data_IF_819562692485
#
_entry.id   IF_819562692485
#
_cell.length_a   1.000
_cell.length_b   1.000
_cell.length_c   1.000
_cell.angle_alpha   90.00
_cell.angle_beta   90.00
_cell.angle_gamma   90.00
#
_symmetry.space_group_name_H-M   'P 1'
#
loop_
_entity.id
_entity.type
_entity.pdbx_description
1 polymer ?
#
# COMPACT_ATOMS: atom_id res chain seq x y z
N UNK A 1 40.00 46.09 17.88
CA UNK A 1 39.83 45.87 18.89
C UNK A 1 39.36 45.02 19.89
N UNK A 2 39.66 44.42 20.69
CA UNK A 2 39.24 43.68 22.00
C UNK A 2 38.69 42.24 21.58
N UNK A 3 39.69 40.82 21.45
CA UNK A 3 40.12 40.15 22.68
C UNK A 3 39.50 39.31 23.43
N UNK A 4 39.37 38.08 22.62
CA UNK A 4 39.68 36.78 23.47
C UNK A 4 38.66 35.87 24.71
N UNK A 5 38.28 35.24 24.38
CA UNK A 5 38.60 34.31 25.65
C UNK A 5 38.41 32.81 25.48
N UNK A 6 39.70 32.31 25.56
CA UNK A 6 39.47 30.46 25.43
C UNK A 6 39.42 29.84 26.90
N UNK A 7 39.11 28.88 27.31
CA UNK A 7 39.29 27.66 28.21
C UNK A 7 38.94 26.08 27.67
N UNK A 8 40.23 25.47 27.68
CA UNK A 8 40.31 24.04 27.62
C UNK A 8 40.69 22.65 28.72
N UNK A 9 40.71 21.66 28.22
CA UNK A 9 40.65 20.72 28.60
C UNK A 9 39.96 20.09 30.08
N UNK A 10 39.23 19.07 30.15
CA UNK A 10 39.66 17.94 30.70
C UNK A 10 39.74 16.20 29.80
N UNK A 11 41.22 16.32 29.51
CA UNK A 11 41.57 14.66 29.17
C UNK A 11 41.16 13.30 30.43
N UNK A 12 40.84 12.35 30.07
CA UNK A 12 40.74 11.15 30.91
C UNK A 12 40.43 10.51 29.54
N UNK A 13 41.61 9.49 29.33
CA UNK A 13 41.88 8.14 28.46
C UNK A 13 42.06 7.19 29.49
N UNK A 14 42.22 5.66 28.57
CA UNK A 14 41.02 5.06 28.52
C UNK A 14 41.45 3.44 29.40
N UNK A 15 40.54 2.62 29.71
CA UNK A 15 40.97 1.34 30.29
C UNK A 15 40.83 0.45 29.35
N UNK A 16 41.92 -0.22 29.06
CA UNK A 16 42.14 -1.66 28.35
C UNK A 16 41.90 -2.43 29.10
N UNK A 17 41.63 -4.19 28.20
CA UNK A 17 41.78 -5.28 28.95
C UNK A 17 40.75 -5.89 29.63
N UNK A 18 40.03 -7.37 29.62
CA UNK A 18 41.08 -8.46 29.26
C UNK A 18 40.33 -9.12 28.04
N UNK A 19 40.96 -10.26 27.07
CA UNK A 19 40.53 -11.21 26.82
C UNK A 19 40.36 -12.52 27.22
N UNK A 20 39.95 -13.41 27.35
CA UNK A 20 39.79 -14.48 26.17
C UNK A 20 39.00 -16.16 26.77
N UNK A 21 38.72 -16.79 26.28
CA UNK A 21 38.10 -17.52 24.75
C UNK A 21 37.62 -18.86 25.44
N UNK A 22 36.86 -19.26 24.50
CA UNK A 22 36.61 -20.69 23.78
C UNK A 22 35.03 -21.74 25.07
N UNK A 23 34.03 -21.24 24.54
CA UNK A 23 33.32 -22.70 23.83
C UNK A 23 32.82 -23.10 22.94
N UNK A 24 33.12 -23.86 21.60
CA UNK A 24 32.43 -24.72 20.86
C UNK A 24 31.06 -25.40 21.33
N UNK A 25 30.09 -25.39 21.01
CA UNK A 25 29.24 -27.06 20.88
C UNK A 25 28.35 -26.61 19.25
N UNK A 26 29.11 -27.70 18.35
CA UNK A 26 27.98 -27.89 17.44
C UNK A 26 26.75 -28.56 17.98
N UNK A 27 25.68 -27.91 17.46
CA UNK A 27 24.47 -29.37 17.21
C UNK A 27 24.29 -29.39 15.67
N UNK A 28 24.72 -29.98 14.97
CA UNK A 28 23.72 -30.16 13.75
C UNK A 28 22.69 -31.04 13.92
N UNK A 29 21.46 -30.67 13.33
CA UNK A 29 20.65 -31.67 12.32
C UNK A 29 19.48 -30.90 11.60
N UNK A 30 19.93 -31.13 10.44
CA UNK A 30 19.41 -30.99 9.56
C UNK A 30 18.22 -32.50 9.27
N UNK A 31 17.14 -32.13 8.76
CA UNK A 31 15.58 -32.06 9.04
C UNK A 31 14.92 -33.52 9.19
N UNK A 32 13.81 -33.88 9.64
CA UNK A 32 12.71 -34.54 9.42
C UNK A 32 11.68 -34.07 8.58
N UNK A 33 11.87 -34.66 7.08
CA UNK A 33 10.42 -34.52 6.79
C UNK A 33 9.34 -35.06 6.65
N UNK A 34 8.20 -34.58 7.97
CA UNK A 34 6.83 -35.31 7.52
C UNK A 34 6.09 -33.81 6.70
N UNK A 35 4.91 -34.70 6.07
CA UNK A 35 4.36 -33.96 5.26
C UNK A 35 3.20 -33.24 6.09
N UNK A 36 3.13 -31.85 6.62
CA UNK A 36 1.55 -31.11 6.74
C UNK A 36 0.50 -31.38 5.75
N UNK A 37 -0.44 -32.23 6.11
CA UNK A 37 -1.46 -31.63 4.93
C UNK A 37 -2.31 -30.66 5.61
N UNK A 38 -2.31 -29.27 5.32
CA UNK A 38 -3.36 -28.45 5.53
C UNK A 38 -4.44 -28.66 5.04
N UNK A 39 -5.50 -28.81 5.55
CA UNK A 39 -6.89 -28.81 5.22
C UNK A 39 -7.56 -27.58 4.67
N UNK A 40 -7.93 -27.45 3.55
CA UNK A 40 -8.57 -26.48 2.28
C UNK A 40 -9.51 -25.19 3.71
N UNK A 41 -8.90 -24.51 3.63
CA UNK A 41 -9.46 -22.82 3.85
C UNK A 41 -10.48 -22.51 2.79
N UNK A 42 -11.59 -22.64 2.40
CA UNK A 42 -12.78 -21.69 2.22
C UNK A 42 -12.51 -20.72 2.65
N UNK A 43 -11.80 -19.97 2.47
CA UNK A 43 -11.93 -18.30 2.93
C UNK A 43 -13.22 -17.55 2.16
N UNK A 44 -14.22 -16.86 2.93
CA UNK A 44 -15.28 -16.07 2.69
C UNK A 44 -15.01 -15.48 1.28
N UNK A 45 -15.45 -15.42 0.25
CA UNK A 45 -15.33 -14.53 -1.32
C UNK A 45 -15.59 -12.60 -0.32
N UNK A 46 -14.65 -11.85 -0.93
CA UNK A 46 -14.74 -10.67 -0.53
C UNK A 46 -16.04 -10.01 -0.92
N UNK A 47 -16.74 -9.44 -0.45
CA UNK A 47 -18.27 -9.08 -1.04
C UNK A 47 -17.71 -8.46 -2.06
N UNK A 48 -17.68 -8.18 -3.27
CA UNK A 48 -17.91 -7.34 -4.53
C UNK A 48 -18.33 -6.05 -3.69
N UNK A 49 -18.07 -4.57 -3.82
CA UNK A 49 -18.51 -3.83 -3.46
C UNK A 49 -19.88 -3.83 -4.32
N UNK A 50 -21.29 -3.72 -3.27
CA UNK A 50 -22.16 -3.49 -3.37
C UNK A 50 -22.83 -2.48 -2.76
N UNK A 51 -23.43 -1.11 -3.88
CA UNK A 51 -23.85 0.27 -3.53
C UNK A 51 -25.06 -0.30 -2.35
N UNK A 52 -25.45 0.15 -1.40
CA UNK A 52 -26.97 0.37 -0.49
C UNK A 52 -27.84 0.45 -0.94
N UNK A 53 -28.83 0.08 -1.92
CA UNK A 53 -29.73 0.83 -2.71
C UNK A 53 -30.84 0.75 -1.15
N UNK A 54 -31.42 1.85 -0.62
CA UNK A 54 -32.93 1.98 0.03
C UNK A 54 -33.19 2.01 -0.39
N UNK A 55 -34.66 0.85 -0.14
CA UNK A 55 -36.01 0.73 -0.06
C UNK A 55 -36.32 0.41 0.85
N UNK A 56 -37.97 1.00 1.74
CA UNK A 56 -38.52 0.13 3.01
C UNK A 56 -39.25 -0.69 3.11
N UNK A 57 -39.97 -1.57 3.67
CA UNK A 57 -40.90 -2.11 5.11
C UNK A 57 -41.16 -3.18 4.33
N UNK A 58 -41.08 -4.37 4.48
CA UNK A 58 -42.28 -4.90 6.14
C UNK A 58 -41.53 -5.87 6.38
N UNK A 59 -42.15 -5.82 7.51
CA UNK A 59 -41.66 -7.27 8.90
C UNK A 59 -42.01 -8.75 8.78
N UNK A 60 -41.20 -9.40 8.51
CA UNK A 60 -41.76 -10.98 9.27
C UNK A 60 -40.38 -11.68 9.68
N UNK A 61 -40.49 -11.94 10.97
CA UNK A 61 -39.47 -12.89 11.71
C UNK A 61 -39.64 -14.62 11.29
N UNK A 62 -38.72 -15.04 10.73
CA UNK A 62 -38.84 -15.81 11.54
C UNK A 62 -37.30 -16.41 12.40
N UNK A 63 -37.24 -17.57 12.92
CA UNK A 63 -35.95 -17.99 13.63
C UNK A 63 -35.10 -18.59 13.01
N UNK A 64 -34.12 -17.79 12.46
CA UNK A 64 -32.99 -18.47 11.58
C UNK A 64 -31.90 -18.60 12.84
N UNK A 65 -31.30 -19.92 12.66
CA UNK A 65 -30.29 -20.10 13.93
C UNK A 65 -29.14 -19.43 13.58
N UNK A 66 -28.28 -19.26 14.79
CA UNK A 66 -27.28 -18.75 15.09
C UNK A 66 -26.41 -19.51 14.18
N UNK A 67 -26.11 -19.33 12.67
CA UNK A 67 -24.89 -19.55 12.58
C UNK A 67 -23.69 -18.74 13.39
N UNK A 68 -22.91 -19.77 14.03
CA UNK A 68 -22.10 -19.02 14.54
C UNK A 68 -20.97 -18.54 13.47
N UNK A 69 -20.70 -17.21 13.36
CA UNK A 69 -20.11 -16.52 12.60
C UNK A 69 -18.93 -16.66 13.33
N UNK A 70 -17.66 -17.13 12.90
CA UNK A 70 -16.48 -17.53 13.32
C UNK A 70 -16.21 -16.51 13.54
N UNK A 71 -16.28 -15.62 14.67
CA UNK A 71 -16.00 -14.15 15.24
C UNK A 71 -14.25 -14.05 14.92
N UNK A 72 -13.98 -12.76 13.35
CA UNK A 72 -13.02 -13.06 12.66
C UNK A 72 -11.88 -12.67 13.57
N UNK A 73 -11.15 -13.31 14.20
CA UNK A 73 -10.02 -12.85 15.23
C UNK A 73 -9.09 -11.49 14.29
N UNK A 74 -9.42 -10.24 14.99
CA UNK A 74 -8.85 -9.15 14.18
C UNK A 74 -7.30 -9.01 14.32
N UNK A 75 -6.60 -9.89 15.33
CA UNK A 75 -4.91 -10.08 15.58
C UNK A 75 -4.60 -10.60 14.10
N UNK A 76 -5.85 -11.57 13.44
CA UNK A 76 -5.06 -12.74 12.27
C UNK A 76 -4.25 -11.83 11.27
N UNK A 77 -3.39 -12.38 10.77
CA UNK A 77 -2.71 -11.96 9.72
C UNK A 77 -3.12 -13.23 8.29
N UNK A 78 -3.31 -12.18 7.18
CA UNK A 78 -3.55 -12.84 5.62
C UNK A 78 -2.61 -12.82 5.27
N UNK A 79 -2.73 -14.05 4.49
CA UNK A 79 -2.12 -14.25 3.49
C UNK A 79 -2.71 -15.21 2.39
N UNK A 80 -3.25 -14.39 1.69
CA UNK A 80 -4.20 -15.10 0.63
C UNK A 80 -3.56 -14.56 -1.06
N UNK A 81 -3.75 -15.59 -1.74
CA UNK A 81 -4.09 -15.27 -2.80
C UNK A 81 -5.00 -15.97 -3.85
N UNK A 82 -5.67 -15.38 -4.51
CA UNK A 82 -6.95 -16.25 -5.38
C UNK A 82 -6.39 -17.41 -6.30
N UNK A 83 -7.22 -18.68 -6.30
CA UNK A 83 -6.90 -19.52 -6.71
C UNK A 83 -6.79 -19.70 -8.57
N UNK A 84 -7.23 -18.41 -9.54
CA UNK A 84 -7.85 -18.73 -10.47
C UNK A 84 -6.48 -17.56 -11.04
N UNK A 85 -6.05 -16.74 -10.45
CA UNK A 85 -4.65 -16.29 -11.23
C UNK A 85 -3.87 -16.41 -11.18
N UNK A 86 -2.68 -16.36 -12.07
CA UNK A 86 -1.65 -16.45 -12.17
C UNK A 86 -0.45 -16.02 -11.34
N UNK A 87 0.02 -16.82 -10.54
CA UNK A 87 1.18 -16.04 -10.04
C UNK A 87 1.57 -15.18 -10.64
N UNK A 88 2.31 -15.21 -11.68
CA UNK A 88 3.44 -14.94 -12.65
C UNK A 88 2.63 -13.35 -13.29
N UNK A 89 1.52 -13.23 -13.52
CA UNK A 89 0.58 -12.06 -13.74
C UNK A 89 0.80 -10.99 -12.96
N UNK A 90 1.12 -11.37 -11.23
CA UNK A 90 0.83 -10.33 -10.96
C UNK A 90 2.49 -9.21 -10.29
N UNK A 91 2.48 -8.60 -11.42
CA UNK A 91 4.06 -7.44 -11.46
C UNK A 91 3.86 -6.84 -10.73
N UNK A 92 2.75 -6.06 -10.03
CA UNK A 92 2.77 -4.92 -9.37
C UNK A 92 2.23 -4.75 -7.74
N UNK A 93 2.78 -4.33 -7.09
CA UNK A 93 2.03 -4.52 -6.16
C UNK A 93 1.90 -2.96 -5.24
N UNK A 94 0.70 -3.01 -4.79
CA UNK A 94 0.15 -1.76 -3.62
C UNK A 94 0.61 -1.82 -2.21
N UNK A 95 1.46 -0.74 -1.59
CA UNK A 95 1.93 -1.36 -0.10
C UNK A 95 2.13 -0.04 1.17
N UNK A 96 1.36 -0.30 2.28
CA UNK A 96 1.36 0.63 3.22
C UNK A 96 2.30 -0.38 4.30
N UNK A 97 3.04 0.21 4.68
CA UNK A 97 3.91 -0.08 6.20
C UNK A 97 3.75 0.48 7.31
N UNK A 98 2.89 0.58 8.12
CA UNK A 98 2.95 2.29 8.73
C UNK A 98 1.69 1.44 10.06
N UNK A 99 2.27 2.68 11.25
CA UNK A 99 1.91 2.40 12.72
C UNK A 99 0.22 2.10 12.48
N UNK A 100 -0.74 1.55 13.30
CA UNK A 100 -1.90 1.49 13.07
C UNK A 100 -2.31 1.82 14.54
N UNK A 101 -3.71 2.47 14.74
CA UNK A 101 -4.25 2.80 15.69
C UNK A 101 -4.20 2.30 16.83
N UNK A 102 -3.66 1.35 17.14
CA UNK A 102 -3.72 -0.17 17.84
C UNK A 102 -2.34 0.06 18.38
N UNK A 103 -2.54 -0.18 20.23
CA UNK A 103 -1.63 -0.34 21.04
C UNK A 103 -1.07 -2.29 21.74
N UNK A 104 -0.29 -2.00 21.69
CA UNK A 104 0.33 -3.63 22.41
C UNK A 104 -0.13 -4.07 23.80
N UNK A 105 -0.06 -4.46 24.23
CA UNK A 105 -0.26 -4.70 26.10
C UNK A 105 1.02 -3.81 26.81
N UNK A 106 2.03 -3.54 25.97
CA UNK A 106 2.91 -2.10 26.42
C UNK A 106 2.34 -0.74 26.45
N UNK A 107 1.45 -0.89 25.89
CA UNK A 107 1.21 0.88 25.39
C UNK A 107 1.80 1.25 24.17
N UNK A 108 2.89 0.21 23.60
CA UNK A 108 3.35 0.83 22.28
C UNK A 108 2.53 0.93 21.01
N UNK A 109 2.51 1.83 20.16
CA UNK A 109 1.77 1.53 18.53
C UNK A 109 2.52 0.23 17.73
N UNK A 110 1.21 -0.52 17.87
CA UNK A 110 1.53 -2.14 16.46
C UNK A 110 1.93 -1.34 14.76
N UNK A 111 2.55 -1.56 14.55
CA UNK A 111 2.99 -1.39 12.67
C UNK A 111 1.89 -2.41 12.32
N UNK A 112 2.14 -2.85 10.37
CA UNK A 112 1.49 -3.39 10.00
C UNK A 112 1.80 -3.39 8.77
N UNK A 113 2.40 -4.12 7.99
CA UNK A 113 2.38 -4.58 6.43
C UNK A 113 1.70 -5.04 6.05
N UNK A 114 0.94 -3.99 4.82
CA UNK A 114 -0.33 -4.38 4.30
C UNK A 114 0.08 -4.41 2.40
N UNK A 115 -0.14 -5.53 1.90
CA UNK A 115 -0.01 -5.70 0.61
C UNK A 115 -1.02 -6.35 0.00
N UNK A 116 -1.30 -5.14 -1.21
CA UNK A 116 -2.48 -6.00 -2.44
C UNK A 116 -1.70 -5.87 -3.83
N UNK A 117 -2.22 -6.72 -4.84
CA UNK A 117 -2.28 -5.98 -6.45
C UNK A 117 -3.68 -5.24 -6.69
N UNK A 118 -3.53 -4.59 -7.77
CA UNK A 118 -4.88 -4.00 -8.66
C UNK A 118 -5.91 -4.25 -8.84
N UNK A 119 -6.08 -6.24 -8.27
CA UNK A 119 -7.28 -6.85 -8.68
C UNK A 119 -7.48 -7.44 -7.11
N UNK A 120 -6.86 -6.72 -6.20
CA UNK A 120 -6.87 -7.74 -4.70
C UNK A 120 -7.01 -9.37 -5.03
N UNK A 121 -6.56 -9.79 -5.99
CA UNK A 121 -6.47 -11.41 -5.99
C UNK A 121 -4.88 -11.64 -5.11
N UNK A 122 -4.39 -10.96 -4.94
CA UNK A 122 -2.79 -10.48 -4.04
C UNK A 122 -3.68 -10.24 -2.29
N UNK A 123 -3.36 -10.28 -1.56
CA UNK A 123 -3.86 -9.66 -0.55
C UNK A 123 -2.47 -10.16 1.31
N UNK A 124 -1.77 -9.28 1.19
CA UNK A 124 -1.16 -10.03 2.82
C UNK A 124 -1.18 -8.71 3.64
N UNK A 125 -1.39 -9.14 5.02
CA UNK A 125 -0.95 -8.41 5.84
C UNK A 125 -0.05 -8.90 7.20
N UNK A 126 0.92 -8.16 7.86
CA UNK A 126 1.33 -8.76 9.22
C UNK A 126 2.05 -7.69 9.92
N UNK A 127 1.89 -8.06 10.94
CA UNK A 127 2.22 -7.16 12.21
C UNK A 127 3.14 -6.55 12.61
N UNK A 128 3.81 -5.99 12.78
CA UNK A 128 5.10 -5.54 13.73
C UNK A 128 5.04 -4.98 15.39
N UNK A 129 6.53 -5.36 16.18
CA UNK A 129 6.10 -4.08 17.15
C UNK A 129 7.24 -3.01 16.60
N UNK A 130 6.77 -1.73 17.15
CA UNK A 130 6.98 -0.67 17.04
C UNK A 130 8.86 -1.01 17.08
N UNK A 131 9.73 -1.24 17.78
CA UNK A 131 11.03 -1.58 17.67
C UNK A 131 11.94 -2.45 17.11
N UNK A 132 11.02 -3.08 15.65
CA UNK A 132 11.74 -3.37 14.08
C UNK A 132 11.61 -3.45 13.44
N UNK A 133 11.16 -1.69 13.24
CA UNK A 133 10.69 -1.56 11.85
C UNK A 133 12.01 -0.47 11.23
N UNK A 134 12.50 -1.41 10.48
CA UNK A 134 13.44 -0.39 9.67
C UNK A 134 13.26 -1.51 7.71
N UNK A 135 14.18 -1.08 7.20
CA UNK A 135 14.50 -2.05 6.02
C UNK A 135 14.40 -3.11 6.12
N UNK A 136 15.75 -3.11 6.56
CA UNK A 136 15.62 -5.16 6.97
C UNK A 136 14.37 -5.65 7.10
N UNK A 137 13.48 -5.33 8.06
CA UNK A 137 12.25 -6.04 8.21
C UNK A 137 11.62 -6.00 7.14
N UNK A 138 11.49 -4.86 6.59
CA UNK A 138 10.44 -4.98 5.31
C UNK A 138 10.70 -5.89 4.35
N UNK A 139 12.51 -5.83 3.98
CA UNK A 139 12.91 -6.13 2.97
C UNK A 139 12.81 -7.90 2.96
N UNK A 140 12.77 -8.67 4.37
CA UNK A 140 12.81 -9.83 4.38
C UNK A 140 11.21 -10.50 4.80
N UNK A 141 10.04 -9.32 5.40
CA UNK A 141 8.81 -9.53 5.51
C UNK A 141 8.47 -9.61 3.62
N UNK A 142 8.69 -8.53 2.39
CA UNK A 142 8.56 -8.93 1.63
C UNK A 142 9.35 -10.43 0.74
N UNK A 143 10.17 -10.73 0.94
CA UNK A 143 10.88 -11.86 0.88
C UNK A 143 9.69 -12.93 1.16
N UNK A 144 9.01 -13.24 2.43
CA UNK A 144 8.40 -13.95 2.76
C UNK A 144 7.07 -13.98 2.08
N UNK A 145 6.37 -12.79 1.65
CA UNK A 145 5.30 -12.71 0.96
C UNK A 145 5.31 -14.17 -0.46
N UNK A 146 6.46 -13.77 -1.20
CA UNK A 146 6.96 -14.24 -2.67
C UNK A 146 7.38 -16.02 -2.49
N UNK A 147 7.88 -15.84 -1.24
CA UNK A 147 8.31 -17.81 -0.68
C UNK A 147 7.00 -18.62 -0.20
N UNK A 148 5.64 -18.07 0.57
CA UNK A 148 4.70 -18.21 1.32
C UNK A 148 3.67 -18.50 0.12
N UNK A 149 3.71 -17.06 -0.86
CA UNK A 149 2.28 -17.54 -1.92
C UNK A 149 2.62 -17.94 -3.02
N UNK A 150 3.96 -18.29 -3.33
CA UNK A 150 4.39 -18.70 -4.62
C UNK A 150 4.58 -17.68 -6.08
N UNK A 151 3.97 -16.03 -5.35
CA UNK A 151 4.54 -15.32 -6.61
C UNK A 151 5.93 -14.61 -6.63
N UNK A 152 5.90 -14.39 -7.58
CA UNK A 152 7.29 -13.72 -8.27
C UNK A 152 7.07 -12.57 -7.43
N UNK A 153 8.84 -11.53 -6.97
CA UNK A 153 8.69 -10.44 -6.53
C UNK A 153 8.05 -9.35 -7.88
N UNK A 154 7.61 -8.40 -7.22
CA UNK A 154 7.06 -7.58 -8.60
C UNK A 154 8.04 -6.83 -9.17
N UNK A 155 7.64 -6.19 -10.57
CA UNK A 155 8.44 -5.39 -11.07
C UNK A 155 8.68 -4.03 -10.66
N UNK A 156 7.53 -3.78 -9.75
CA UNK A 156 7.40 -2.21 -9.14
C UNK A 156 6.54 -2.69 -8.11
N UNK A 157 6.71 -1.52 -6.63
CA UNK A 157 6.20 -1.52 -5.80
C UNK A 157 5.09 0.17 -5.90
N UNK A 158 4.50 0.76 -5.90
CA UNK A 158 3.14 1.71 -5.21
C UNK A 158 3.28 1.49 -4.03
N UNK A 159 3.81 2.98 -3.00
CA UNK A 159 3.17 3.25 -1.52
C UNK A 159 2.71 4.81 -2.13
N UNK A 160 2.11 5.30 -0.73
CA UNK A 160 1.98 6.53 -1.28
C UNK A 160 1.95 7.15 0.43
N UNK A 161 2.64 6.74 1.46
CA UNK A 161 3.15 7.38 2.33
C UNK A 161 4.62 7.94 2.27
N UNK A 162 5.00 9.26 2.34
CA UNK A 162 5.99 10.06 2.53
C UNK A 162 7.09 9.65 3.44
N UNK A 163 6.43 9.60 4.53
CA UNK A 163 7.05 9.48 5.72
C UNK A 163 7.81 7.53 5.70
N UNK A 164 7.19 7.19 5.01
CA UNK A 164 7.63 5.47 5.18
C UNK A 164 8.95 5.47 3.18
N UNK A 165 9.20 6.50 2.97
CA UNK A 165 10.08 6.59 1.39
C UNK A 165 11.18 5.82 1.88
N UNK A 166 11.70 6.23 2.33
CA UNK A 166 13.53 6.08 3.14
C UNK A 166 13.36 4.41 3.30
N UNK A 167 12.51 4.19 4.05
CA UNK A 167 12.64 2.33 4.43
C UNK A 167 11.69 1.17 3.46
N UNK A 168 10.90 1.91 2.79
CA UNK A 168 10.46 1.40 1.62
C UNK A 168 11.50 1.20 0.34
N UNK A 169 11.97 2.18 -0.18
CA UNK A 169 12.93 2.77 -1.45
C UNK A 169 14.27 1.71 -1.30
N UNK A 170 14.64 1.99 0.05
CA UNK A 170 16.04 0.79 0.44
C UNK A 170 15.24 -0.38 0.17
N UNK A 171 14.61 -1.22 0.82
CA UNK A 171 14.03 -2.64 0.72
C UNK A 171 13.79 -3.17 -0.39
N UNK A 172 12.91 -2.07 -1.50
CA UNK A 172 13.15 -2.36 -3.01
C UNK A 172 14.36 -2.80 -3.60
N UNK A 173 15.39 -1.38 -3.54
CA UNK A 173 16.45 -1.68 -3.98
C UNK A 173 17.44 -2.94 -3.67
N UNK A 174 17.37 -3.55 -2.54
CA UNK A 174 17.58 -4.76 -2.06
C UNK A 174 17.22 -5.60 -2.77
N UNK A 175 16.19 -5.92 -2.96
CA UNK A 175 14.88 -6.69 -3.95
C UNK A 175 15.52 -6.58 -5.12
N UNK A 176 15.73 -5.61 -6.23
CA UNK A 176 15.71 -5.02 -7.28
C UNK A 176 14.50 -4.53 -8.29
N UNK A 177 13.74 -4.32 -7.00
CA UNK A 177 12.28 -4.01 -7.20
C UNK A 177 12.39 -2.30 -7.51
N UNK A 178 11.34 -1.87 -8.23
CA UNK A 178 11.42 -0.47 -8.63
C UNK A 178 10.64 0.39 -7.36
N UNK A 179 10.87 1.32 -6.40
CA UNK A 179 10.06 2.26 -5.98
C UNK A 179 9.36 2.91 -6.84
N UNK A 180 8.06 3.21 -6.58
CA UNK A 180 7.33 4.13 -7.03
C UNK A 180 6.15 4.66 -6.27
N UNK A 181 6.70 5.77 -5.69
CA UNK A 181 5.88 6.91 -4.82
C UNK A 181 4.74 7.56 -5.61
N UNK A 182 3.12 6.95 -5.05
CA UNK A 182 2.01 7.38 -6.04
C UNK A 182 1.00 6.90 -5.11
N UNK A 183 -0.14 8.26 -5.07
CA UNK A 183 -1.68 8.21 -4.78
C UNK A 183 -2.23 7.52 -5.43
N UNK A 184 -2.27 7.06 -6.48
CA UNK A 184 -3.06 5.82 -7.16
C UNK A 184 -2.68 4.65 -6.50
N UNK A 185 -2.86 4.07 -5.37
CA UNK A 185 -2.63 2.93 -4.58
C UNK A 185 -4.12 2.34 -4.39
N UNK A 186 -5.41 2.65 -5.50
CA UNK A 186 -6.50 2.50 -5.13
C UNK A 186 -7.46 1.39 -4.12
N UNK A 187 -6.72 0.32 -4.86
CA UNK A 187 -7.11 -1.09 -4.21
C UNK A 187 -6.60 -1.06 -2.44
N UNK A 188 -5.36 -0.56 -2.18
CA UNK A 188 -4.87 -0.74 -1.16
C UNK A 188 -5.74 0.42 -0.44
N UNK A 189 -6.10 1.54 -0.66
CA UNK A 189 -6.69 2.37 -0.13
C UNK A 189 -7.93 1.89 0.36
N UNK A 190 -8.89 1.71 -0.78
CA UNK A 190 -10.24 0.95 0.13
C UNK A 190 -10.04 0.08 0.84
N UNK A 191 -8.84 -1.34 0.49
CA UNK A 191 -8.65 -2.14 1.52
C UNK A 191 -8.16 -1.61 2.99
N UNK A 192 -7.56 -1.00 3.20
CA UNK A 192 -7.04 -0.23 4.42
C UNK A 192 -8.82 0.72 5.04
N UNK A 193 -9.55 1.43 4.36
CA UNK A 193 -10.69 2.00 4.55
C UNK A 193 -11.21 0.66 5.57
N UNK A 194 -11.69 -0.38 4.46
CA UNK A 194 -12.39 -1.62 4.78
C UNK A 194 -12.14 -2.39 6.22
N UNK A 195 -10.45 -2.77 6.37
CA UNK A 195 -9.90 -3.38 7.57
C UNK A 195 -10.02 -2.26 8.46
N UNK A 196 -9.71 -0.53 8.40
CA UNK A 196 -10.40 0.30 9.94
C UNK A 196 -11.62 0.00 10.15
N UNK A 197 -12.52 -0.23 9.57
CA UNK A 197 -14.07 -0.32 10.49
C UNK A 197 -14.06 -2.00 10.76
N UNK A 198 -14.05 -2.74 10.00
CA UNK A 198 -14.09 -4.73 10.01
C UNK A 198 -12.67 -5.21 11.11
N UNK A 199 -11.66 -4.64 10.72
CA UNK A 199 -10.53 -5.53 12.05
C UNK A 199 -10.17 -4.14 12.97
N UNK A 200 -9.72 -3.18 12.76
CA UNK A 200 -8.77 -2.21 13.85
C UNK A 200 -9.78 -1.60 14.52
N UNK A 201 -11.22 -1.16 14.50
CA UNK A 201 -12.00 -1.20 15.20
C UNK A 201 -12.45 -1.87 16.65
N UNK A 202 -12.18 -3.29 15.82
CA UNK A 202 -12.36 -4.52 16.84
C UNK A 202 -11.88 -5.21 17.25
N UNK A 203 -10.12 -4.10 17.02
CA UNK A 203 -9.06 -5.06 17.88
C UNK A 203 -8.73 -4.28 19.52
N UNK A 204 -8.88 -5.13 19.96
CA UNK A 204 -8.48 -4.81 21.76
C UNK A 204 -7.57 -3.45 22.38
N UNK A 205 -6.87 -3.46 21.12
CA UNK A 205 -5.65 -2.67 21.87
C UNK A 205 -6.07 -1.17 20.70
N UNK A 206 -7.10 -1.07 20.24
CA UNK A 206 -8.15 0.10 19.32
C UNK A 206 -7.68 1.35 20.18
N UNK A 207 -7.30 2.34 19.53
CA UNK A 207 -7.39 4.01 20.44
C UNK A 207 -8.86 4.54 19.78
N UNK A 208 -9.77 4.46 20.58
CA UNK A 208 -10.62 5.17 20.56
C UNK A 208 -10.51 6.85 20.02
N UNK A 209 -11.04 7.40 19.06
CA UNK A 209 -10.74 8.87 18.64
C UNK A 209 -9.30 9.06 18.31
N UNK A 210 -8.98 7.99 17.17
CA UNK A 210 -7.64 7.94 16.83
C UNK A 210 -8.14 8.53 15.36
N UNK A 211 -6.61 9.64 15.00
CA UNK A 211 -6.92 10.21 13.34
C UNK A 211 -7.30 8.87 12.59
N UNK A 212 -7.77 9.51 11.88
CA UNK A 212 -8.08 8.33 10.08
C UNK A 212 -6.56 7.89 9.39
N UNK A 213 -6.54 7.02 9.39
CA UNK A 213 -5.52 6.32 8.56
C UNK A 213 -4.78 7.12 7.34
N UNK A 214 -5.95 7.35 6.27
CA UNK A 214 -5.66 7.80 5.52
C UNK A 214 -5.65 9.46 5.14
N UNK A 215 -5.30 10.18 6.37
CA UNK A 215 -5.20 11.93 6.43
C UNK A 215 -4.10 11.72 5.53
N UNK A 216 -4.80 12.48 4.24
CA UNK A 216 -4.10 13.02 2.60
C UNK A 216 -3.03 14.04 3.25
N UNK A 217 -1.89 13.97 3.32
CA UNK A 217 -0.92 15.16 3.25
C UNK A 217 -1.36 16.09 2.14
N UNK A 218 -2.02 16.69 1.70
CA UNK A 218 -2.34 17.69 0.94
C UNK A 218 -1.42 18.43 0.93
N UNK A 219 -0.63 18.44 -0.31
CA UNK A 219 0.72 19.28 -0.81
C UNK A 219 -0.22 20.45 -0.66
N UNK A 220 0.67 21.56 -0.62
CA UNK A 220 -0.26 23.06 -0.85
C UNK A 220 -0.45 23.18 -2.65
N UNK A 221 -1.16 23.64 -3.14
CA UNK A 221 -1.37 23.95 -4.27
C UNK A 221 0.11 24.67 -4.46
N UNK A 222 0.88 23.36 -5.66
CA UNK A 222 2.14 24.05 -6.10
C UNK A 222 1.63 25.10 -7.41
N UNK A 223 2.59 25.43 -7.90
CA UNK A 223 2.80 26.17 -8.89
C UNK A 223 2.67 25.15 -10.12
N UNK A 224 2.58 25.07 -11.44
CA UNK A 224 2.85 24.46 -12.48
C UNK A 224 4.14 24.98 -12.83
N UNK A 225 5.50 24.28 -13.41
CA UNK A 225 6.37 24.67 -14.37
C UNK A 225 5.99 25.05 -15.37
N UNK A 226 5.92 26.00 -16.11
CA UNK A 226 6.34 26.76 -17.58
C UNK A 226 6.58 25.75 -18.45
N UNK A 227 7.19 24.80 -18.28
CA UNK A 227 7.62 23.82 -19.51
C UNK A 227 6.16 22.80 -19.53
N UNK A 228 5.59 22.84 -18.58
CA UNK A 228 4.34 22.03 -18.56
C UNK A 228 2.96 22.71 -18.95
N UNK A 229 3.27 24.08 -19.31
CA UNK A 229 1.93 24.75 -19.99
C UNK A 229 1.58 24.41 -21.31
N UNK A 230 0.55 24.18 -21.71
CA UNK A 230 -0.06 24.04 -22.83
C UNK A 230 -0.52 25.17 -23.41
N UNK A 231 -0.48 25.36 -25.06
CA UNK A 231 -0.46 26.29 -25.71
C UNK A 231 -2.07 26.56 -25.36
N UNK A 232 -3.27 25.69 -25.73
CA UNK A 232 -4.60 26.09 -25.23
C UNK A 232 -5.24 25.28 -24.45
N UNK A 233 -6.58 25.92 -24.22
CA UNK A 233 -7.28 25.21 -23.09
C UNK A 233 -8.60 25.57 -22.91
N UNK A 234 -9.21 24.20 -23.16
CA UNK A 234 -10.69 24.28 -23.04
C UNK A 234 -11.15 23.71 -22.10
N UNK A 235 -12.37 23.84 -21.43
CA UNK A 235 -13.74 23.12 -20.61
C UNK A 235 -14.21 22.25 -21.75
N UNK A 236 -14.21 20.87 -21.44
CA UNK A 236 -14.73 19.76 -22.80
C UNK A 236 -15.81 18.93 -21.81
N UNK A 237 -16.47 17.96 -22.88
CA UNK A 237 -17.33 16.91 -22.08
C UNK A 237 -17.44 16.14 -22.97
N UNK A 238 -17.07 14.97 -22.89
CA UNK A 238 -16.88 13.89 -23.26
C UNK A 238 -17.68 12.74 -23.17
N UNK A 239 -18.88 12.16 -23.75
CA UNK A 239 -19.22 10.93 -23.80
C UNK A 239 -18.54 9.45 -23.01
N UNK A 240 -18.86 9.22 -21.65
CA UNK A 240 -17.94 7.97 -21.13
C UNK A 240 -17.25 7.36 -22.28
N UNK A 241 -18.33 6.55 -23.02
CA UNK A 241 -17.89 5.70 -24.00
C UNK A 241 -16.70 6.45 -24.80
N UNK A 242 -16.59 7.15 -25.18
CA UNK A 242 -15.13 7.78 -25.81
C UNK A 242 -14.13 7.98 -25.22
N UNK A 243 -14.31 7.95 -23.54
CA UNK A 243 -13.17 7.77 -22.92
C UNK A 243 -13.03 6.81 -22.70
N UNK A 244 -14.01 5.66 -22.37
CA UNK A 244 -13.62 4.04 -22.22
C UNK A 244 -12.54 3.52 -23.47
N UNK A 245 -12.93 4.43 -24.69
CA UNK A 245 -12.08 3.34 -26.04
C UNK A 245 -10.49 4.41 -25.79
N UNK A 246 -10.91 5.30 -25.63
CA UNK A 246 -9.59 6.07 -25.41
C UNK A 246 -8.33 5.19 -24.50
N UNK A 247 -9.20 5.64 -23.62
CA UNK A 247 -8.15 4.66 -22.10
C UNK A 247 -7.70 2.93 -21.90
N UNK A 248 -8.94 2.58 -23.09
CA UNK A 248 -8.23 0.71 -23.95
C UNK A 248 -7.43 1.05 -24.43
N UNK A 249 -7.50 1.99 -25.67
CA UNK A 249 -6.54 2.61 -26.24
C UNK A 249 -4.77 2.54 -26.05
N UNK A 250 -4.75 3.16 -24.94
CA UNK A 250 -3.60 3.61 -24.12
C UNK A 250 -2.66 2.25 -23.54
N UNK A 251 -3.61 1.32 -22.76
CA UNK A 251 -3.25 0.06 -22.72
C UNK A 251 -2.50 -0.65 -23.78
N UNK A 252 -2.79 -0.58 -24.92
CA UNK A 252 -2.23 -1.31 -26.47
C UNK A 252 -1.28 -0.34 -27.10
N UNK A 253 -1.26 0.77 -26.45
CA UNK A 253 -0.07 1.64 -27.29
C UNK A 253 0.95 2.07 -26.19
N UNK A 254 0.75 2.02 -25.20
CA UNK A 254 2.06 1.94 -24.11
C UNK A 254 1.69 3.64 -24.09
N UNK A 255 0.73 4.44 -23.87
CA UNK A 255 1.32 5.87 -23.60
C UNK A 255 0.69 6.23 -22.36
N UNK A 256 1.29 7.44 -21.99
CA UNK A 256 1.53 8.13 -20.52
C UNK A 256 -0.50 8.50 -20.38
N UNK A 257 -0.21 8.26 -19.00
CA UNK A 257 -1.81 8.23 -18.59
C UNK A 257 -2.15 6.79 -17.81
N UNK A 258 -3.03 6.75 -17.26
CA UNK A 258 -3.95 5.77 -16.60
C UNK A 258 -5.21 5.41 -16.16
N UNK A 259 -6.30 4.66 -16.83
CA UNK A 259 -7.79 4.82 -16.47
C UNK A 259 -7.70 4.47 -14.73
N UNK A 260 -9.05 5.54 -14.58
CA UNK A 260 -9.89 4.89 -13.28
C UNK A 260 -10.66 3.36 -13.28
N UNK A 261 -9.90 2.40 -12.53
CA UNK A 261 -11.40 1.16 -12.60
C UNK A 261 -12.70 1.67 -11.81
N UNK A 262 -13.35 2.14 -12.33
CA UNK A 262 -14.78 2.77 -11.75
C UNK A 262 -15.53 1.28 -11.73
N UNK A 263 -15.02 0.21 -11.86
CA UNK A 263 -15.74 -0.61 -10.96
C UNK A 263 -15.22 -1.59 -9.99
N UNK A 264 -14.24 -1.42 -9.58
CA UNK A 264 -13.61 -1.62 -8.30
C UNK A 264 -14.25 -0.45 -7.53
N UNK A 265 -14.88 0.67 -7.73
CA UNK A 265 -14.98 1.93 -6.82
C UNK A 265 -16.47 1.94 -6.88
N UNK A 266 -17.74 0.55 -7.54
CA UNK A 266 -18.63 0.25 -7.54
C UNK A 266 -19.37 1.52 -8.03
N UNK A 267 -19.02 2.52 -9.65
CA UNK A 267 -19.53 3.41 -9.65
C UNK A 267 -19.71 2.78 -11.15
N UNK A 268 -21.32 2.77 -11.45
CA UNK A 268 -21.80 2.63 -12.70
C UNK A 268 -22.05 3.59 -13.81
N UNK A 269 -21.53 3.75 -14.98
CA UNK A 269 -22.00 5.33 -15.69
C UNK A 269 -22.15 4.71 -16.63
N UNK A 270 -23.66 5.47 -17.36
CA UNK A 270 -23.79 5.51 -18.59
C UNK A 270 -22.55 5.49 -19.72
N UNK A 271 -22.57 4.87 -20.92
CA UNK A 271 -21.73 4.87 -22.03
C UNK A 271 -22.14 6.41 -22.87
N UNK A 272 -23.56 7.40 -22.24
CA UNK A 272 -23.56 8.64 -22.75
C UNK A 272 -23.09 9.78 -21.81
N UNK A 273 -23.06 9.40 -20.70
CA UNK A 273 -22.58 10.39 -19.49
C UNK A 273 -21.85 11.13 -19.87
N UNK A 274 -21.65 12.56 -19.83
CA UNK A 274 -21.06 13.49 -20.39
C UNK A 274 -19.95 13.44 -19.03
N UNK A 275 -18.77 13.01 -19.16
CA UNK A 275 -18.05 13.56 -18.33
C UNK A 275 -16.98 14.58 -18.34
N UNK A 276 -16.75 15.93 -17.76
CA UNK A 276 -16.54 16.74 -17.85
C UNK A 276 -14.60 16.99 -17.75
N UNK A 277 -14.52 17.84 -18.23
CA UNK A 277 -13.00 17.56 -18.25
C UNK A 277 -12.05 19.00 -18.94
N UNK A 278 -10.64 18.71 -18.94
CA UNK A 278 -9.69 20.04 -19.63
C UNK A 278 -8.97 19.13 -20.39
N UNK A 279 -9.41 19.98 -21.48
CA UNK A 279 -8.37 19.96 -23.25
C UNK A 279 -7.67 20.58 -23.15
N UNK A 280 -6.14 20.32 -22.91
CA UNK A 280 -4.87 21.03 -23.72
C UNK A 280 -4.49 20.86 -24.68
N UNK A 281 -4.42 21.73 -25.68
CA UNK A 281 -3.74 21.23 -27.11
C UNK A 281 -2.36 22.08 -26.90
N UNK A 282 -1.07 21.68 -27.21
CA UNK A 282 -0.11 21.77 -27.91
C UNK A 282 0.77 20.98 -29.18
N UNK A 283 1.35 21.79 -29.95
CA UNK A 283 2.13 21.21 -30.90
C UNK A 283 3.14 20.48 -30.25
N UNK A 284 3.46 20.51 -28.42
CA UNK A 284 4.11 19.10 -27.72
C UNK A 284 3.52 18.47 -27.16
N UNK A 285 2.02 17.94 -27.62
CA UNK A 285 1.20 17.03 -26.61
C UNK A 285 1.76 16.44 -26.10
N UNK A 286 2.70 15.03 -26.97
CA UNK A 286 2.83 14.05 -26.84
C UNK A 286 4.09 13.95 -25.61
N UNK A 287 5.35 14.99 -25.31
CA UNK A 287 6.45 15.18 -24.99
C UNK A 287 5.43 15.74 -23.15
N UNK A 288 4.53 16.51 -23.57
CA UNK A 288 3.50 17.25 -22.63
C UNK A 288 3.40 16.57 -21.85
N UNK A 289 2.69 15.48 -22.07
CA UNK A 289 2.03 14.22 -21.27
C UNK A 289 2.91 13.36 -20.91
N UNK A 290 4.06 13.41 -21.09
CA UNK A 290 5.45 12.44 -20.21
C UNK A 290 5.52 13.43 -19.45
N UNK A 291 5.42 14.66 -19.71
CA UNK A 291 6.23 15.31 -18.21
C UNK A 291 5.58 16.04 -17.71
N UNK A 292 4.30 16.19 -17.97
CA UNK A 292 3.52 15.88 -16.49
C UNK A 292 3.43 14.48 -15.74
N UNK A 293 3.14 13.74 -16.34
CA UNK A 293 2.89 12.23 -15.87
C UNK A 293 4.20 11.98 -14.72
N UNK A 294 5.24 12.08 -14.81
CA UNK A 294 7.03 12.50 -14.53
C UNK A 294 6.70 13.83 -13.40
N UNK A 295 6.34 14.63 -13.85
CA UNK A 295 6.14 16.14 -12.92
C UNK A 295 5.11 15.73 -11.75
N UNK A 296 3.92 15.07 -12.18
CA UNK A 296 3.06 14.99 -10.90
C UNK A 296 3.66 13.42 -9.62
N UNK A 297 4.23 12.55 -10.24
CA UNK A 297 4.94 11.32 -9.77
C UNK A 297 6.12 12.67 -8.53
N UNK A 298 7.13 13.26 -9.54
CA UNK A 298 7.97 14.15 -8.41
C UNK A 298 7.41 14.83 -7.19
N UNK A 299 6.40 15.48 -7.50
CA UNK A 299 5.42 16.45 -6.25
C UNK A 299 5.49 15.65 -5.31
N UNK A 300 4.92 13.50 -5.22
CA UNK A 300 4.82 13.22 -3.98
C UNK A 300 5.86 12.76 -3.65
N UNK A 301 6.89 12.92 -4.29
CA UNK A 301 8.56 11.85 -3.87
C UNK A 301 9.17 13.21 -3.13
N UNK A 302 8.64 14.42 -2.71
CA UNK A 302 9.22 15.50 -2.20
C UNK A 302 8.44 15.97 -0.54
N UNK A 303 7.32 15.43 -0.61
CA UNK A 303 6.58 15.94 0.60
C UNK A 303 6.68 14.73 1.67
#
# INVERSE_FOLDING_TARGET
MATLSFNSTRIKSPSLQSHKPFSKSHFSTKPNNVPFLFPSKTHPQLHRFKPNSISESSVSVPEEAFDDAEEDDPTSELSYLDSETDPSSVTEWELDFCSRPILDIRGKKIWELVVCDSSLSLQYTKYFPNNVINSVTLKDAMETISEDLGVPLPEKVRFFRSQMQTIITKSCKELGIKPVPSKRCLSLLLWLEERYETIYMRHPGFQKGSKPLLALDNPFPMELPENLFGEKWAFVQLPFSAIREEISSLDERFVFGAGLDLDLLGIEVDDNTLIPGLAVASSRAKPLAGSLDEWIGSVFSRG
#
